data_IF_153778365527
#
_entry.id   IF_153778365527
#
_cell.length_a   1.000
_cell.length_b   1.000
_cell.length_c   1.000
_cell.angle_alpha   90.00
_cell.angle_beta   90.00
_cell.angle_gamma   90.00
#
_symmetry.space_group_name_H-M   'P 1'
#
loop_
_entity.id
_entity.type
_entity.pdbx_description
1 polymer ?
#
# COMPACT_ATOMS: atom_id res chain seq x y z
N UNK A 1 -9.36 22.23 16.27
CA UNK A 1 -9.51 22.01 16.56
C UNK A 1 -8.88 21.17 15.47
N UNK A 2 -9.06 21.06 15.32
CA UNK A 2 -8.72 20.68 14.95
C UNK A 2 -8.36 20.47 14.18
N UNK A 3 -8.10 20.83 13.59
CA UNK A 3 -7.98 21.09 13.05
C UNK A 3 -7.14 20.92 12.21
N UNK A 4 -6.59 19.98 12.77
CA UNK A 4 -6.22 19.84 12.15
C UNK A 4 -6.54 19.05 11.02
N UNK A 5 -7.07 19.86 10.09
CA UNK A 5 -7.15 18.89 8.73
C UNK A 5 -6.16 18.78 8.13
N UNK A 6 -6.00 17.55 7.58
CA UNK A 6 -4.63 16.84 6.47
C UNK A 6 -5.00 17.61 5.65
N UNK A 7 -4.20 18.20 4.80
CA UNK A 7 -3.91 18.48 3.50
C UNK A 7 -4.85 17.67 2.64
N UNK A 8 -5.37 18.47 1.74
CA UNK A 8 -5.45 16.95 0.37
C UNK A 8 -4.21 15.98 0.18
N UNK A 9 -3.38 16.38 -0.34
CA UNK A 9 -2.54 16.21 -1.08
C UNK A 9 -1.78 14.22 0.35
N UNK A 10 -2.04 15.15 1.89
CA UNK A 10 -2.29 14.25 2.83
C UNK A 10 -2.97 13.35 2.96
N UNK A 11 -3.97 13.77 2.44
CA UNK A 11 -5.37 12.84 2.87
C UNK A 11 -5.21 11.88 1.89
N UNK A 12 -5.06 12.28 0.69
CA UNK A 12 -4.63 11.58 -0.79
C UNK A 12 -3.64 10.32 -0.12
N UNK A 13 -2.63 10.70 -0.03
CA UNK A 13 -1.68 9.59 0.44
C UNK A 13 -2.12 8.42 1.75
N UNK A 14 -2.51 8.87 2.40
CA UNK A 14 -3.13 7.89 3.25
C UNK A 14 -4.30 7.02 2.98
N UNK A 15 -5.09 7.60 1.90
CA UNK A 15 -6.34 6.91 1.05
C UNK A 15 -5.05 5.21 0.56
N UNK A 16 -4.25 6.24 -0.35
CA UNK A 16 -3.57 5.40 -1.04
C UNK A 16 -3.17 3.96 -0.34
N UNK A 17 -2.00 4.76 0.74
CA UNK A 17 -1.47 3.81 1.50
C UNK A 17 -2.32 2.89 2.44
N UNK A 18 -3.26 2.92 2.12
CA UNK A 18 -4.30 2.21 3.24
C UNK A 18 -5.26 1.25 1.88
N UNK A 19 -5.54 1.74 0.58
CA UNK A 19 -5.70 0.99 -0.57
C UNK A 19 -4.71 -0.47 -0.91
N UNK A 20 -3.38 0.43 -0.94
CA UNK A 20 -2.20 -1.14 -0.91
C UNK A 20 -1.99 -1.70 0.01
N UNK A 21 -2.60 -1.45 1.48
CA UNK A 21 -2.29 -2.48 3.01
C UNK A 21 -3.69 -3.37 2.56
N UNK A 22 -4.44 -2.98 1.97
CA UNK A 22 -5.75 -3.78 1.76
C UNK A 22 -5.77 -4.73 0.83
N UNK A 23 -4.54 -4.03 -0.38
CA UNK A 23 -4.55 -4.86 -1.84
C UNK A 23 -3.30 -5.87 -1.40
N UNK A 24 -2.56 -5.83 -0.18
CA UNK A 24 -1.34 -6.64 0.26
C UNK A 24 -2.22 -7.95 0.83
N UNK A 25 -3.09 -7.53 1.65
CA UNK A 25 -3.99 -8.19 2.71
C UNK A 25 -4.66 -9.23 2.17
N UNK A 26 -4.75 -9.15 0.78
CA UNK A 26 -5.93 -10.28 0.11
C UNK A 26 -5.06 -10.53 -0.82
N UNK A 27 -4.00 -10.36 -1.26
CA UNK A 27 -3.03 -11.27 -1.69
C UNK A 27 -2.27 -11.91 -1.13
N UNK A 28 -2.04 -11.72 0.00
CA UNK A 28 -1.22 -12.70 0.76
C UNK A 28 -2.29 -14.04 1.38
N UNK A 29 -3.97 -13.65 1.81
CA UNK A 29 -4.96 -14.24 2.40
C UNK A 29 -4.99 -15.30 0.78
N UNK A 30 -5.25 -14.67 -0.45
CA UNK A 30 -5.31 -15.44 -1.29
C UNK A 30 -4.27 -16.27 -2.49
N UNK A 31 -3.62 -15.88 -2.14
CA UNK A 31 -1.92 -16.58 -2.36
C UNK A 31 -0.54 -17.13 -1.95
N UNK A 32 -1.05 -16.44 -0.50
CA UNK A 32 0.67 -16.53 0.21
C UNK A 32 1.53 -16.00 0.12
N UNK A 33 2.09 -15.28 1.55
CA UNK A 33 3.49 -14.74 1.13
C UNK A 33 4.02 -14.24 0.45
N UNK A 34 4.71 -15.25 -0.47
CA UNK A 34 5.53 -15.49 -1.32
C UNK A 34 4.94 -14.99 -2.70
N UNK A 35 3.63 -14.78 -2.88
CA UNK A 35 3.21 -14.12 -3.91
C UNK A 35 2.79 -12.56 -3.95
N UNK A 36 3.44 -12.14 -2.74
CA UNK A 36 3.49 -10.96 -2.71
C UNK A 36 4.89 -10.24 -3.13
N UNK A 37 4.49 -9.32 -4.11
CA UNK A 37 6.09 -8.58 -4.23
C UNK A 37 5.58 -7.03 -4.55
N UNK A 38 6.11 -5.90 -5.02
CA UNK A 38 6.30 -4.73 -5.14
C UNK A 38 5.10 -4.43 -6.43
N UNK A 39 5.88 -5.70 -7.19
CA UNK A 39 5.31 -5.41 -8.77
C UNK A 39 3.95 -5.92 -8.75
N UNK A 40 3.96 -7.33 -7.78
CA UNK A 40 2.08 -7.45 -8.04
C UNK A 40 0.89 -6.47 -7.52
N UNK A 41 1.69 -6.15 -6.22
CA UNK A 41 0.83 -5.13 -5.34
C UNK A 41 0.30 -4.15 -6.51
N UNK A 42 1.35 -3.28 -6.98
CA UNK A 42 1.33 -2.40 -8.14
C UNK A 42 0.05 -2.70 -9.26
N UNK A 43 0.30 -4.15 -9.87
CA UNK A 43 -0.64 -4.13 -10.81
C UNK A 43 -1.59 -4.21 -10.29
N UNK A 44 -2.12 -5.16 -8.78
CA UNK A 44 -3.07 -5.11 -8.40
C UNK A 44 -4.05 -3.96 -8.57
N UNK A 45 -3.43 -2.99 -7.74
CA UNK A 45 -4.23 -1.43 -7.75
C UNK A 45 -4.33 -0.59 -8.52
N UNK A 46 -3.46 -0.80 -9.75
CA UNK A 46 -3.68 -0.17 -11.13
C UNK A 46 -2.05 1.13 -10.75
N UNK A 47 -1.54 0.82 -9.94
CA UNK A 47 -0.24 2.00 -9.87
C UNK A 47 1.19 1.41 -10.92
N UNK A 48 1.75 2.46 -10.72
CA UNK A 48 3.42 2.17 -11.71
C UNK A 48 3.66 1.37 -10.63
N UNK A 49 5.11 0.39 -10.60
CA UNK A 49 5.38 0.17 -9.69
C UNK A 49 6.10 1.10 -9.09
N UNK A 50 6.94 2.36 -9.49
CA UNK A 50 7.68 3.03 -8.76
C UNK A 50 7.15 3.80 -7.84
N UNK A 51 5.43 3.96 -8.16
CA UNK A 51 4.63 5.16 -7.40
C UNK A 51 4.61 4.25 -5.88
N UNK A 52 4.22 2.87 -5.98
CA UNK A 52 4.30 1.98 -4.97
C UNK A 52 5.69 2.06 -3.70
N UNK A 53 6.25 2.38 -4.68
CA UNK A 53 7.82 2.32 -3.90
C UNK A 53 7.89 3.89 -2.99
N UNK A 54 7.41 4.73 -3.70
CA UNK A 54 6.92 6.07 -2.64
C UNK A 54 6.47 5.83 -1.24
N UNK A 55 5.32 4.67 -1.14
CA UNK A 55 5.00 4.10 -0.22
C UNK A 55 5.47 2.89 0.72
N UNK A 56 5.88 2.21 -0.16
CA UNK A 56 6.98 0.91 0.59
C UNK A 56 8.01 0.66 0.29
N UNK A 57 8.99 0.89 0.89
CA UNK A 57 10.49 0.92 0.20
C UNK A 57 10.59 -0.69 -0.51
N UNK A 58 10.21 -1.54 0.52
CA UNK A 58 10.25 -3.60 -0.08
C UNK A 58 8.70 -3.99 0.33
N UNK A 59 9.09 -5.20 -0.03
CA UNK A 59 7.63 -6.51 0.62
C UNK A 59 8.09 -6.54 1.79
N UNK A 60 9.29 -6.49 2.70
CA UNK A 60 8.94 -6.33 4.53
C UNK A 60 8.40 -5.38 4.94
N UNK A 61 8.19 -3.72 4.20
CA UNK A 61 7.86 -2.96 4.94
C UNK A 61 5.85 -2.81 4.43
N UNK A 62 5.73 -3.65 3.77
CA UNK A 62 4.65 -4.00 3.45
C UNK A 62 3.83 -4.85 4.19
N UNK A 63 4.36 -5.93 4.54
CA UNK A 63 3.80 -6.67 5.52
C UNK A 63 4.14 -6.42 6.96
N UNK A 64 4.67 -5.89 6.99
CA UNK A 64 4.81 -4.93 8.71
C UNK A 64 3.27 -4.45 8.47
N UNK A 65 3.57 -3.91 7.83
CA UNK A 65 1.86 -3.10 7.91
C UNK A 65 0.48 -3.65 8.05
N UNK A 66 0.90 -4.81 6.93
CA UNK A 66 -0.53 -5.42 6.87
C UNK A 66 -0.62 -6.32 8.35
N UNK A 67 0.46 -6.74 9.17
CA UNK A 67 0.50 -7.33 10.28
C UNK A 67 -0.05 -6.77 11.68
#
# INVERSE_FOLDING_TARGET
MADRALSRRERQRLETRSELVAAAHAIVKDEGYEALTIRKLAERVGMATMSVYSYFADKQAILTAVA
#
